data_IF_272741583277
#
_entry.id   IF_272741583277
#
_cell.length_a   1.000
_cell.length_b   1.000
_cell.length_c   1.000
_cell.angle_alpha   90.00
_cell.angle_beta   90.00
_cell.angle_gamma   90.00
#
_symmetry.space_group_name_H-M   'P 1'
#
loop_
_entity.id
_entity.type
_entity.pdbx_description
1 polymer ?
#
# COMPACT_ATOMS: atom_id res chain seq x y z
N UNK A 1 -3.85 30.79 19.06
CA UNK A 1 -5.50 29.98 19.69
C UNK A 1 -5.29 28.69 17.99
N UNK A 2 -5.66 27.86 18.77
CA UNK A 2 -6.46 25.94 18.54
C UNK A 2 -5.64 25.59 17.36
N UNK A 3 -4.37 25.37 17.23
CA UNK A 3 -4.14 23.94 17.16
C UNK A 3 -4.87 23.37 16.26
N UNK A 4 -3.61 22.64 15.22
CA UNK A 4 -4.39 21.54 14.21
C UNK A 4 -2.88 20.83 14.01
N UNK A 5 -2.23 21.03 15.36
CA UNK A 5 -1.75 19.44 14.85
C UNK A 5 -2.05 17.94 14.87
N UNK A 6 -1.81 18.09 13.55
CA UNK A 6 -2.24 16.56 13.07
C UNK A 6 -2.09 15.74 14.02
N UNK A 7 -2.99 14.75 14.28
CA UNK A 7 -3.35 13.92 15.66
C UNK A 7 -2.55 12.64 15.52
N UNK A 8 -1.54 12.65 16.01
CA UNK A 8 -0.52 11.70 16.33
C UNK A 8 -1.10 10.58 16.05
N UNK A 9 -2.88 10.29 16.76
CA UNK A 9 -3.55 9.38 17.08
C UNK A 9 -3.87 8.71 15.47
N UNK A 10 -3.87 9.32 14.45
CA UNK A 10 -3.83 8.31 13.16
C UNK A 10 -2.50 7.48 13.11
N UNK A 11 -1.80 7.38 13.03
CA UNK A 11 -0.26 6.83 13.07
C UNK A 11 -0.66 5.34 14.11
N UNK A 12 -0.91 5.60 15.46
CA UNK A 12 -1.24 4.70 16.36
C UNK A 12 -2.55 3.72 16.73
N UNK A 13 -2.69 2.90 15.37
CA UNK A 13 -3.79 1.64 15.03
C UNK A 13 -2.73 0.69 14.75
N UNK A 14 -1.98 0.44 15.62
CA UNK A 14 -1.10 -0.67 16.32
C UNK A 14 -1.86 -2.10 16.26
N UNK A 15 -2.79 -2.38 15.37
CA UNK A 15 -3.67 -3.74 15.62
C UNK A 15 -2.70 -4.85 14.75
N UNK A 16 -1.93 -5.61 15.58
CA UNK A 16 -0.97 -6.54 15.08
C UNK A 16 -1.68 -7.34 13.51
N UNK A 17 -2.52 -7.27 13.35
CA UNK A 17 -2.94 -8.11 12.17
C UNK A 17 -2.44 -7.16 10.99
N UNK A 18 -2.25 -5.92 10.75
CA UNK A 18 -2.20 -5.07 9.93
C UNK A 18 -0.23 -4.77 10.35
N UNK A 19 0.32 -6.21 9.84
CA UNK A 19 1.74 -6.00 9.94
C UNK A 19 2.07 -6.16 8.25
N UNK A 20 1.28 -6.60 7.50
CA UNK A 20 1.33 -7.28 6.14
C UNK A 20 0.91 -6.75 4.95
N UNK A 21 1.50 -6.27 4.07
CA UNK A 21 0.98 -5.39 2.66
C UNK A 21 -0.61 -6.05 2.28
N UNK A 22 -1.72 -5.37 2.19
CA UNK A 22 -2.79 -6.42 1.83
C UNK A 22 -2.20 -6.88 0.34
N UNK A 23 -1.43 -6.16 -0.71
CA UNK A 23 -1.22 -6.76 -2.17
C UNK A 23 -0.64 -7.81 -2.13
N UNK A 24 0.89 -7.52 -1.95
CA UNK A 24 1.95 -8.67 -1.63
C UNK A 24 2.34 -8.94 -0.52
N UNK A 25 1.57 -9.08 1.25
CA UNK A 25 2.11 -9.89 1.92
C UNK A 25 3.66 -9.29 2.41
N UNK A 26 4.47 -8.59 1.94
CA UNK A 26 5.39 -7.90 2.43
C UNK A 26 4.72 -7.02 3.79
N UNK A 27 6.22 -6.67 4.90
CA UNK A 27 6.00 -6.12 5.63
C UNK A 27 5.69 -4.72 4.93
N UNK A 28 4.13 -3.91 5.86
CA UNK A 28 3.68 -2.73 5.69
C UNK A 28 3.89 -2.30 7.05
N UNK A 29 3.77 -0.69 6.97
CA UNK A 29 3.82 -0.20 8.30
C UNK A 29 3.11 1.32 8.29
N UNK A 30 2.34 1.43 7.15
CA UNK A 30 1.18 2.62 7.39
C UNK A 30 -0.03 1.94 6.10
N UNK A 31 -0.43 3.04 5.84
CA UNK A 31 -1.66 3.06 5.10
C UNK A 31 -1.32 4.23 3.89
N UNK A 32 -1.50 3.40 2.37
CA UNK A 32 -1.32 4.39 1.35
C UNK A 32 -2.43 4.06 0.78
N UNK A 33 -2.92 5.24 0.58
CA UNK A 33 -4.48 5.59 -0.26
C UNK A 33 -5.40 5.29 0.43
N UNK A 34 -5.40 4.81 1.14
CA UNK A 34 -6.39 4.03 2.44
C UNK A 34 -6.51 2.48 2.47
N UNK A 35 -5.26 1.86 2.04
CA UNK A 35 -4.83 0.68 1.83
C UNK A 35 -3.44 0.49 2.86
N UNK A 36 -3.75 -0.39 4.12
CA UNK A 36 -2.38 -0.94 4.69
C UNK A 36 -1.36 -1.77 3.48
N UNK A 37 -0.04 -1.12 3.03
CA UNK A 37 0.60 -1.13 1.76
C UNK A 37 1.82 -1.06 2.21
N UNK A 38 2.94 -1.82 1.39
CA UNK A 38 4.14 -1.47 1.31
C UNK A 38 4.79 -0.26 0.28
N UNK A 39 5.97 0.45 0.77
CA UNK A 39 6.35 1.06 -0.05
C UNK A 39 6.86 0.99 -1.43
N UNK A 40 6.77 -0.26 -1.93
CA UNK A 40 6.75 -0.46 -3.00
C UNK A 40 5.60 -1.00 -3.89
N UNK A 41 4.55 -1.23 -3.78
CA UNK A 41 3.24 -1.36 -4.23
C UNK A 41 2.29 -0.12 -4.44
N UNK A 42 2.47 1.37 -3.14
CA UNK A 42 2.77 2.39 -3.20
C UNK A 42 2.54 3.25 -4.66
N UNK A 43 4.47 2.81 -4.71
CA UNK A 43 5.13 3.61 -6.18
C UNK A 43 5.05 2.87 -6.95
N UNK A 44 4.39 1.18 -7.10
CA UNK A 44 4.01 0.81 -8.33
C UNK A 44 2.45 1.49 -9.08
N UNK A 45 1.82 1.63 -7.94
CA UNK A 45 0.43 2.31 -8.18
C UNK A 45 0.23 3.58 -8.67
N UNK A 46 1.01 4.55 -7.70
CA UNK A 46 1.31 5.88 -8.01
C UNK A 46 1.65 5.99 -9.49
N UNK A 47 2.94 5.42 -9.94
CA UNK A 47 3.01 5.17 -11.53
C UNK A 47 1.76 4.82 -12.48
N UNK A 48 1.60 3.76 -11.85
CA UNK A 48 0.26 3.45 -12.78
C UNK A 48 -0.88 3.68 -13.53
N UNK A 49 -1.27 4.47 -12.61
CA UNK A 49 -2.34 5.82 -12.36
C UNK A 49 -1.79 7.10 -13.09
N UNK A 50 -0.31 7.76 -13.05
CA UNK A 50 -0.39 8.94 -13.24
C UNK A 50 0.43 8.67 -15.07
N UNK A 51 0.88 7.63 -15.04
CA UNK A 51 1.44 7.79 -16.21
C UNK A 51 0.15 6.33 -17.16
N UNK A 52 -0.83 6.31 -17.20
CA UNK A 52 -1.48 5.60 -17.33
C UNK A 52 -1.58 4.16 -18.05
N UNK A 53 -0.58 3.21 -17.08
CA UNK A 53 0.07 2.22 -17.84
C UNK A 53 -0.93 1.17 -17.90
N UNK A 54 -0.79 0.47 -19.10
CA UNK A 54 -1.59 -0.47 -19.88
C UNK A 54 -1.10 -2.13 -19.75
N UNK A 55 -1.10 -2.61 -18.84
CA UNK A 55 -0.16 -3.96 -18.40
C UNK A 55 -1.04 -4.91 -19.27
N UNK A 56 -0.27 -5.98 -20.08
CA UNK A 56 -0.78 -6.89 -20.68
C UNK A 56 0.43 -8.55 -19.70
N UNK A 57 -0.17 -9.71 -19.32
CA UNK A 57 0.39 -10.69 -18.40
C UNK A 57 0.46 -11.18 -19.68
N UNK A 58 2.03 -11.91 -20.20
CA UNK A 58 1.98 -12.84 -20.68
C UNK A 58 1.71 -14.12 -20.44
N UNK A 59 1.27 -14.51 -19.13
CA UNK A 59 0.83 -15.47 -18.59
C UNK A 59 -1.25 -15.51 -18.62
N UNK A 60 -1.76 -16.45 -18.11
CA UNK A 60 -2.87 -16.21 -17.60
C UNK A 60 -3.69 -15.22 -16.73
N UNK A 61 -3.10 -14.28 -16.32
CA UNK A 61 -3.06 -13.44 -15.06
C UNK A 61 -3.96 -13.55 -14.03
N UNK A 62 -3.26 -15.09 -13.67
CA UNK A 62 -3.72 -15.78 -12.43
C UNK A 62 -1.77 -15.70 -12.06
N UNK A 63 -1.35 -14.81 -10.98
CA UNK A 63 -0.10 -15.02 -10.39
C UNK A 63 -0.49 -14.55 -9.20
N UNK A 64 0.41 -15.26 -8.16
CA UNK A 64 1.19 -14.81 -6.84
C UNK A 64 1.77 -13.98 -6.75
N UNK A 65 1.63 -12.93 -5.87
CA UNK A 65 2.38 -12.08 -5.86
C UNK A 65 2.56 -11.72 -4.56
N UNK A 66 3.02 -12.69 -3.72
CA UNK A 66 3.44 -12.80 -2.31
C UNK A 66 4.71 -12.79 -2.54
N UNK A 67 5.53 -13.01 -3.49
CA UNK A 67 7.16 -13.37 -3.89
C UNK A 67 7.57 -11.69 -4.38
N UNK A 68 7.06 -10.48 -4.30
CA UNK A 68 7.82 -9.45 -5.31
C UNK A 68 8.73 -8.86 -4.25
#
# INVERSE_FOLDING_TARGET
MLSSSLNLNILNQQNKKDSKCAVCGKDAYFYHYNVFSCNGCKQFFRRSIIENRKYNCPRKSICDIKDG
#
